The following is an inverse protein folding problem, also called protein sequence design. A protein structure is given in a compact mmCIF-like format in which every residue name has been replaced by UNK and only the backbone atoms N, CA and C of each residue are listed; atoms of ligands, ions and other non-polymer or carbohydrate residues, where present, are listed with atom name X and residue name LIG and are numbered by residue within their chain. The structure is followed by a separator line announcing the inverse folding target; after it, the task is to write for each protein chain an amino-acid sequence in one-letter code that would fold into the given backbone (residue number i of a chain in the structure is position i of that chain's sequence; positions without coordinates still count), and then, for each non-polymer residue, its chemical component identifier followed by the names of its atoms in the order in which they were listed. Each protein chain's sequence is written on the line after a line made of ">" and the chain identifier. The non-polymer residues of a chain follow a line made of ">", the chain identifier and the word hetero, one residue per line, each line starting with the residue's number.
data_IF_517947289172
#
_entry.id   IF_517947289172
#
_cell.length_a   1.000
_cell.length_b   1.000
_cell.length_c   1.000
_cell.angle_alpha   90.00
_cell.angle_beta   90.00
_cell.angle_gamma   90.00
#
_symmetry.space_group_name_H-M   'P 1'
#
loop_
_entity.id
_entity.type
_entity.pdbx_description
1 polymer ?
#
# COMPACT_ATOMS: atom_id res chain seq x y z
N UNK A 1 -38.49 11.25 0.68
CA UNK A 1 -37.54 10.79 1.64
C UNK A 1 -37.87 9.32 1.40
N UNK A 2 -39.39 8.47 1.77
CA UNK A 2 -39.09 7.21 1.59
C UNK A 2 -38.64 6.44 0.31
N UNK A 3 -38.59 6.87 -0.81
CA UNK A 3 -38.14 5.91 -1.44
C UNK A 3 -36.23 6.27 -2.29
N UNK A 4 -35.18 7.33 -1.34
CA UNK A 4 -34.33 7.25 -1.45
C UNK A 4 -33.49 5.94 0.22
N UNK A 5 -34.51 5.85 0.81
CA UNK A 5 -34.04 5.05 1.99
C UNK A 5 -34.65 3.30 1.40
N UNK A 6 -35.54 2.96 0.57
CA UNK A 6 -35.57 2.16 0.11
C UNK A 6 -34.38 1.20 -1.05
N UNK A 7 -34.16 2.62 -1.80
CA UNK A 7 -33.36 1.95 -2.94
C UNK A 7 -31.56 2.30 -1.56
N UNK A 8 -31.66 2.40 -0.98
CA UNK A 8 -30.37 2.31 -0.04
C UNK A 8 -30.44 1.04 0.44
N UNK A 9 -31.36 0.51 1.00
CA UNK A 9 -31.83 -0.88 1.28
C UNK A 9 -31.34 -1.61 0.48
N UNK A 10 -31.98 -1.50 -0.64
CA UNK A 10 -32.41 -2.54 -2.16
C UNK A 10 -30.50 -2.13 -2.74
N UNK A 11 -29.55 -1.00 -2.46
CA UNK A 11 -27.97 -1.23 -2.82
C UNK A 11 -27.20 -2.20 -1.95
N UNK A 12 -27.75 -1.78 0.04
CA UNK A 12 -26.69 -2.73 0.39
C UNK A 12 -27.20 -4.31 0.55
N UNK A 13 -28.38 -4.95 0.03
CA UNK A 13 -28.63 -6.07 -0.14
C UNK A 13 -28.18 -6.67 -1.73
N UNK A 14 -27.43 -6.08 -1.91
CA UNK A 14 -26.28 -6.35 -3.30
C UNK A 14 -25.26 -6.58 -2.82
N UNK A 15 -24.60 -5.78 -1.51
CA UNK A 15 -23.00 -6.01 -1.19
C UNK A 15 -22.82 -7.41 -1.46
N UNK A 16 -21.74 -7.81 -2.15
CA UNK A 16 -21.32 -9.06 -2.37
C UNK A 16 -19.98 -9.39 -0.92
N UNK A 17 -19.75 -10.46 -0.57
CA UNK A 17 -18.70 -10.60 0.52
C UNK A 17 -17.46 -10.07 -0.06
N UNK A 18 -16.70 -10.72 -1.45
CA UNK A 18 -15.74 -10.42 -1.82
C UNK A 18 -15.43 -8.84 -2.11
N UNK A 19 -15.83 -8.00 -2.66
CA UNK A 19 -15.72 -6.80 -2.54
C UNK A 19 -15.11 -5.81 -1.41
N UNK A 20 -15.99 -6.36 -0.53
CA UNK A 20 -16.22 -5.95 0.98
C UNK A 20 -14.75 -6.90 1.90
N UNK A 21 -14.57 -8.10 1.80
CA UNK A 21 -13.05 -8.83 1.78
C UNK A 21 -11.80 -7.69 1.60
N UNK A 22 -11.89 -7.45 -0.03
CA UNK A 22 -10.79 -6.88 -0.93
C UNK A 22 -10.62 -5.68 0.08
N UNK A 23 -11.67 -4.71 0.40
CA UNK A 23 -11.61 -3.21 0.96
C UNK A 23 -10.87 -3.52 2.74
N UNK A 24 -11.50 -4.48 3.22
CA UNK A 24 -10.80 -5.21 4.50
C UNK A 24 -9.36 -5.47 4.64
N UNK A 25 -9.32 -6.21 3.20
CA UNK A 25 -7.66 -6.50 3.07
C UNK A 25 -6.64 -4.69 2.81
N UNK A 26 -7.24 -4.24 2.05
CA UNK A 26 -6.69 -2.78 2.06
C UNK A 26 -6.28 -2.12 3.04
N UNK A 27 -7.18 -2.19 4.21
CA UNK A 27 -7.33 -1.42 5.39
C UNK A 27 -6.32 -2.08 6.04
N UNK A 28 -6.65 -3.31 5.99
CA UNK A 28 -5.81 -4.27 7.13
C UNK A 28 -4.17 -4.12 6.79
N UNK A 29 -3.98 -4.01 5.33
CA UNK A 29 -2.54 -3.77 4.93
C UNK A 29 -1.87 -2.49 5.26
N UNK A 30 -2.91 -1.34 5.45
CA UNK A 30 -2.52 -0.14 5.15
C UNK A 30 -2.40 0.40 6.80
N UNK A 31 -3.04 0.12 7.97
CA UNK A 31 -2.76 0.06 8.95
C UNK A 31 -1.79 -0.32 9.51
N UNK A 32 -1.50 -1.73 9.38
CA UNK A 32 -0.16 -2.81 9.56
C UNK A 32 1.36 -1.93 8.88
N UNK A 33 1.25 -1.44 7.58
CA UNK A 33 1.97 -0.80 7.06
C UNK A 33 2.54 0.65 8.11
N UNK A 34 1.29 1.84 8.49
CA UNK A 34 0.73 2.65 9.30
C UNK A 34 1.69 2.21 10.92
N UNK A 35 0.88 1.23 11.11
CA UNK A 35 1.63 0.55 12.69
C UNK A 35 3.57 0.39 12.53
N UNK A 36 3.68 0.02 11.32
CA UNK A 36 5.57 -0.64 11.25
C UNK A 36 6.28 1.30 10.91
N UNK A 37 5.43 1.66 10.16
CA UNK A 37 6.21 3.42 9.79
C UNK A 37 6.31 3.99 10.93
N UNK A 38 5.29 4.15 12.19
CA UNK A 38 5.63 5.07 13.40
C UNK A 38 6.05 3.77 14.58
N UNK A 39 7.09 3.88 15.12
CA UNK A 39 7.90 2.80 15.77
C UNK A 39 7.86 2.80 17.12
N UNK A 40 7.12 3.93 17.76
CA UNK A 40 6.79 4.10 18.98
C UNK A 40 5.29 3.56 19.11
N UNK A 41 5.08 2.44 19.83
CA UNK A 41 3.42 1.79 19.94
C UNK A 41 2.88 2.56 20.46
N UNK A 42 1.68 3.29 19.69
CA UNK A 42 1.00 4.63 19.64
C UNK A 42 0.15 3.96 21.08
N UNK A 43 1.16 4.42 22.28
CA UNK A 43 0.87 4.39 24.03
C UNK A 43 -0.65 5.49 23.98
N UNK A 44 -0.40 6.49 23.34
CA UNK A 44 -1.63 7.38 22.87
C UNK A 44 -2.62 7.15 21.80
N UNK A 45 -3.86 6.95 22.81
CA UNK A 45 -4.94 6.32 22.43
C UNK A 45 -5.49 7.05 21.22
N UNK A 46 -4.97 8.62 21.10
CA UNK A 46 -5.26 9.15 19.83
C UNK A 46 -5.03 9.19 18.55
N UNK A 47 -3.19 9.10 18.35
CA UNK A 47 -2.69 8.38 17.17
C UNK A 47 -2.88 7.52 16.71
N UNK A 48 -3.62 6.45 17.71
CA UNK A 48 -4.10 5.09 17.30
C UNK A 48 -5.12 5.13 16.33
N UNK A 49 -5.91 6.11 16.94
CA UNK A 49 -7.63 6.52 15.99
C UNK A 49 -7.56 7.38 14.89
N UNK A 50 -6.22 8.08 15.38
CA UNK A 50 -5.77 8.82 13.62
C UNK A 50 -4.95 7.70 12.67
N UNK A 51 -4.15 7.01 12.86
CA UNK A 51 -3.86 6.04 11.86
C UNK A 51 -4.88 4.88 11.49
N UNK A 52 -6.14 4.57 12.28
CA UNK A 52 -7.07 3.87 12.11
C UNK A 52 -7.98 4.66 11.19
N UNK A 53 -8.53 6.02 11.16
CA UNK A 53 -9.29 6.66 10.02
C UNK A 53 -8.02 6.78 8.96
N UNK A 54 -6.61 6.91 9.03
CA UNK A 54 -6.01 7.12 7.82
C UNK A 54 -6.11 5.62 6.99
N UNK A 55 -5.82 4.72 7.72
CA UNK A 55 -5.86 3.36 7.35
C UNK A 55 -6.92 3.55 6.31
N UNK A 56 -8.40 3.64 6.77
CA UNK A 56 -9.78 3.64 6.32
C UNK A 56 -9.67 4.68 5.07
N UNK A 57 -9.22 5.35 4.33
CA UNK A 57 -9.46 6.47 3.25
C UNK A 57 -9.01 5.24 2.13
N UNK A 58 -7.80 4.79 2.05
CA UNK A 58 -7.90 3.90 0.62
C UNK A 58 -8.82 2.62 0.68
N UNK A 59 -9.38 2.20 1.98
CA UNK A 59 -10.56 1.20 1.80
C UNK A 59 -11.42 1.90 1.31
N UNK A 60 -12.35 2.86 1.68
CA UNK A 60 -13.64 3.55 1.50
C UNK A 60 -13.37 3.82 -0.49
N UNK A 61 -12.09 4.76 -0.63
CA UNK A 61 -12.15 5.84 -1.71
C UNK A 61 -11.03 5.08 -2.40
N UNK A 62 -10.80 3.77 -2.65
CA UNK A 62 -9.65 3.23 -3.66
C UNK A 62 -9.23 3.90 -5.19
N UNK A 63 -10.20 4.59 -5.54
CA UNK A 63 -10.25 5.33 -7.00
C UNK A 63 -9.58 6.57 -7.06
N UNK A 64 -9.22 7.32 -5.59
CA UNK A 64 -8.74 8.24 -5.56
C UNK A 64 -7.61 8.57 -5.20
N UNK A 65 -6.41 9.60 -5.04
CA UNK A 65 -5.29 9.56 -4.64
C UNK A 65 -4.90 8.99 -3.30
N UNK A 66 -6.47 8.68 -2.01
CA UNK A 66 -5.97 8.04 -1.11
C UNK A 66 -4.60 6.79 -0.60
N UNK A 67 -4.62 6.10 -1.48
CA UNK A 67 -4.26 4.77 -1.91
C UNK A 67 -2.55 5.58 -1.21
N UNK A 68 -1.88 6.67 -2.75
CA UNK A 68 -0.93 7.19 -2.61
C UNK A 68 -0.65 8.12 -1.13
N UNK A 69 -1.12 8.65 -0.90
CA UNK A 69 -1.29 9.48 0.02
C UNK A 69 -0.86 9.05 1.35
N UNK A 70 -1.69 7.87 1.33
CA UNK A 70 -1.24 7.25 2.74
C UNK A 70 0.39 6.34 2.47
N UNK A 71 0.22 6.09 1.34
CA UNK A 71 1.71 5.30 1.28
C UNK A 71 2.68 6.29 1.49
N UNK A 72 2.97 7.44 0.87
CA UNK A 72 3.54 8.83 1.44
C UNK A 72 3.89 8.94 2.50
N UNK A 73 2.60 9.15 3.73
CA UNK A 73 2.64 9.35 4.97
C UNK A 73 3.04 8.66 5.75
N UNK A 74 3.65 6.98 5.42
CA UNK A 74 3.99 5.83 6.10
C UNK A 74 5.60 6.29 5.36
N UNK A 75 5.77 6.50 4.36
CA UNK A 75 7.28 6.44 3.71
C UNK A 75 7.72 7.41 4.75
N UNK A 76 6.77 8.63 4.69
CA UNK A 76 7.26 10.00 5.31
C UNK A 76 7.92 9.49 6.73
N UNK A 77 6.61 9.33 7.23
CA UNK A 77 6.75 8.87 9.11
C UNK A 77 8.53 7.66 9.02
N UNK A 78 8.15 6.93 8.15
CA UNK A 78 9.91 5.45 8.41
C UNK A 78 10.67 6.73 7.89
N UNK A 79 10.77 7.14 7.21
CA UNK A 79 12.24 7.85 7.12
C UNK A 79 12.24 9.28 8.17
N UNK A 80 11.32 9.73 8.24
CA UNK A 80 11.88 10.42 9.84
C UNK A 80 12.05 10.18 10.99
N UNK A 81 11.23 8.66 11.21
CA UNK A 81 11.61 7.74 12.34
C UNK A 81 13.44 7.73 12.38
N UNK A 82 13.66 7.07 11.37
CA UNK A 82 14.89 6.57 11.17
C UNK A 82 16.07 7.32 10.61
N UNK A 83 15.73 8.33 10.26
CA UNK A 83 16.44 9.88 9.70
C UNK A 83 16.95 11.19 10.84
N UNK A 84 15.29 11.39 11.71
CA UNK A 84 15.77 12.27 12.08
C UNK A 84 15.73 11.63 14.03
N UNK A 85 15.25 10.49 14.27
CA UNK A 85 15.03 10.21 15.86
C UNK A 85 15.92 8.98 15.86
N UNK A 86 17.12 8.68 15.07
CA UNK A 86 18.17 7.57 14.90
C UNK A 86 17.34 6.49 15.74
N UNK A 87 16.34 5.84 15.07
CA UNK A 87 15.86 4.98 14.96
C UNK A 87 16.67 3.72 14.24
N UNK A 88 16.77 2.16 14.86
CA UNK A 88 17.59 1.21 14.45
C UNK A 88 16.79 0.68 12.97
N UNK A 89 17.26 0.58 12.04
CA UNK A 89 16.23 -0.08 11.05
C UNK A 89 16.50 -1.60 10.96
N UNK A 90 15.50 -2.13 11.37
CA UNK A 90 15.46 -3.27 11.64
C UNK A 90 14.58 -4.18 10.37
N UNK A 91 15.61 -5.70 9.40
CA UNK A 91 15.35 -5.83 8.54
C UNK A 91 14.17 -6.99 8.11
N UNK A 92 13.77 -6.96 9.21
CA UNK A 92 12.49 -7.69 9.07
C UNK A 92 11.14 -6.68 9.22
N UNK A 93 11.00 -5.53 9.59
CA UNK A 93 10.67 -4.35 9.68
C UNK A 93 9.99 -3.81 8.38
N UNK A 94 11.41 -3.28 7.98
CA UNK A 94 11.95 -2.98 6.91
C UNK A 94 10.77 -3.29 5.21
N UNK A 95 11.13 -5.14 5.62
CA UNK A 95 10.88 -5.75 4.84
C UNK A 95 8.96 -5.72 4.70
N UNK A 96 8.83 -6.04 6.14
CA UNK A 96 6.97 -6.39 6.08
C UNK A 96 6.36 -4.99 5.52
N UNK A 97 7.23 -3.53 5.72
CA UNK A 97 6.81 -2.12 5.67
C UNK A 97 6.42 -2.65 4.46
N UNK A 98 7.63 -2.62 3.80
CA UNK A 98 7.86 -2.80 1.96
C UNK A 98 6.91 -3.46 1.60
N UNK A 99 6.33 -4.73 1.79
CA UNK A 99 5.17 -5.80 2.00
C UNK A 99 3.65 -5.46 1.87
N UNK A 100 3.46 -4.23 2.98
CA UNK A 100 2.52 -4.31 3.31
C UNK A 100 1.88 -2.94 2.59
N UNK A 101 3.25 -1.93 1.74
CA UNK A 101 2.93 -0.84 1.19
C UNK A 101 2.68 -1.08 -0.27
N UNK A 102 3.17 -2.28 -0.57
CA UNK A 102 2.77 -3.20 -1.74
C UNK A 102 1.51 -3.53 -1.62
N UNK A 103 1.15 -4.02 -0.77
CA UNK A 103 -0.28 -5.01 -0.79
C UNK A 103 -0.97 -4.05 -0.76
N UNK A 104 -1.05 -3.11 0.01
CA UNK A 104 -2.03 -1.46 0.56
C UNK A 104 -2.05 -1.00 -0.92
N UNK A 105 -1.37 -0.92 -2.08
CA UNK A 105 -1.56 -0.65 -3.41
C UNK A 105 -1.99 -1.57 -4.39
N UNK A 106 -2.02 -2.28 -4.27
CA UNK A 106 -1.99 -3.41 -5.36
C UNK A 106 -3.94 -3.75 -4.97
N UNK A 107 -3.79 -3.81 -3.68
CA UNK A 107 -5.21 -3.67 -3.05
C UNK A 107 -6.30 -2.85 -3.35
N UNK A 108 -5.49 -1.77 -3.27
CA UNK A 108 -6.94 -0.83 -3.84
C UNK A 108 -6.94 -0.43 -4.83
N UNK A 109 -6.01 -0.63 -6.34
CA UNK A 109 -5.83 -0.88 -7.74
C UNK A 109 -7.21 -1.78 -7.70
N UNK A 110 -6.63 -3.37 -7.09
CA UNK A 110 -8.09 -3.99 -6.83
C UNK A 110 -9.59 -3.72 -6.92
N UNK A 111 -9.57 -3.44 -5.82
CA UNK A 111 -10.53 -2.68 -4.86
C UNK A 111 -11.52 -1.28 -5.66
N UNK A 112 -10.78 -0.79 -6.67
CA UNK A 112 -10.87 0.14 -7.41
C UNK A 112 -11.82 -0.31 -8.44
N UNK A 113 -11.46 -1.68 -9.56
CA UNK A 113 -11.91 -1.99 -10.45
C UNK A 113 -13.36 -2.74 -9.91
N UNK A 114 -13.40 -3.01 -8.49
CA UNK A 114 -14.48 -4.13 -8.08
C UNK A 114 -15.74 -2.98 -7.77
N UNK A 115 -17.09 -3.24 -8.31
CA UNK A 115 -18.16 -2.67 -8.15
C UNK A 115 -18.50 -3.10 -6.81
N UNK A 116 -19.64 -2.97 -6.04
CA UNK A 116 -19.94 -3.25 -4.06
C UNK A 116 -21.10 -4.50 -4.87
N UNK A 117 -21.59 -4.85 -5.83
CA UNK A 117 -22.35 -6.25 -6.62
C UNK A 117 -21.36 -6.86 -7.16
N UNK A 118 -19.89 -6.53 -7.16
CA UNK A 118 -19.46 -8.02 -8.14
C UNK A 118 -19.27 -9.10 -7.61
N UNK A 119 -19.35 -10.28 -7.97
CA UNK A 119 -19.51 -11.69 -8.28
C UNK A 119 -18.04 -11.57 -8.90
N UNK A 120 -16.94 -12.28 -8.25
CA UNK A 120 -15.77 -12.73 -8.72
C UNK A 120 -15.35 -14.02 -7.83
N UNK A 121 -14.51 -14.92 -9.09
CA UNK A 121 -14.36 -16.23 -8.20
C UNK A 121 -13.15 -16.19 -7.49
N UNK A 122 -13.39 -17.11 -5.88
CA UNK A 122 -12.08 -17.16 -5.25
C UNK A 122 -10.63 -17.27 -5.85
N UNK A 123 -10.42 -18.46 -6.97
CA UNK A 123 -9.35 -18.49 -7.29
C UNK A 123 -8.97 -17.43 -7.97
N UNK A 124 -9.21 -15.92 -8.99
CA UNK A 124 -9.02 -15.02 -9.08
C UNK A 124 -8.41 -14.09 -8.22
N UNK A 125 -9.15 -14.37 -6.58
CA UNK A 125 -8.34 -13.11 -5.81
C UNK A 125 -7.15 -13.82 -5.48
N UNK A 126 -6.98 -14.82 -5.48
CA UNK A 126 -5.92 -16.26 -4.75
C UNK A 126 -4.68 -16.23 -5.72
N UNK A 127 -5.22 -16.15 -6.88
CA UNK A 127 -3.98 -15.91 -7.95
C UNK A 127 -3.54 -14.68 -7.95
N UNK A 128 -4.07 -13.69 -7.60
CA UNK A 128 -3.82 -12.09 -7.80
C UNK A 128 -2.51 -11.92 -6.19
N UNK A 129 -3.57 -12.28 -5.25
CA UNK A 129 -2.20 -12.12 -4.06
C UNK A 129 -1.56 -12.96 -4.04
N UNK A 130 -1.45 -14.66 -5.05
CA UNK A 130 -0.45 -14.98 -5.29
C UNK A 130 0.71 -14.29 -5.94
N UNK A 131 0.61 -13.82 -6.89
CA UNK A 131 1.33 -12.74 -7.71
C UNK A 131 2.29 -11.71 -6.58
N UNK A 132 1.09 -10.97 -6.34
CA UNK A 132 1.65 -10.10 -5.20
C UNK A 132 2.61 -10.17 -3.96
N UNK A 133 2.38 -11.48 -3.48
CA UNK A 133 3.52 -12.07 -2.66
C UNK A 133 4.69 -12.43 -3.27
N UNK A 134 4.76 -13.37 -4.36
CA UNK A 134 5.41 -13.67 -5.24
C UNK A 134 6.45 -12.61 -5.91
N UNK A 135 5.89 -11.43 -5.89
CA UNK A 135 6.57 -9.93 -6.10
C UNK A 135 7.34 -9.34 -5.18
N UNK A 136 6.19 -9.59 -3.95
CA UNK A 136 7.06 -8.86 -2.79
C UNK A 136 8.23 -9.81 -2.17
N UNK A 137 8.08 -10.82 -2.74
CA UNK A 137 9.44 -12.05 -2.00
C UNK A 137 10.59 -11.61 -3.11
N UNK A 138 10.22 -11.66 -4.33
CA UNK A 138 11.22 -11.46 -5.30
C UNK A 138 12.05 -10.36 -5.20
N UNK A 139 11.35 -9.23 -4.62
CA UNK A 139 11.44 -7.90 -4.43
C UNK A 139 12.49 -7.65 -3.20
N UNK A 140 12.57 -8.66 -1.64
CA UNK A 140 12.76 -9.11 -0.61
C UNK A 140 14.21 -9.96 -0.90
N UNK A 141 14.27 -10.98 -1.63
CA UNK A 141 15.44 -11.61 -1.98
C UNK A 141 16.57 -10.70 -3.07
N UNK A 142 15.87 -10.06 -4.04
CA UNK A 142 16.86 -8.98 -4.65
C UNK A 142 17.08 -8.08 -3.47
N UNK A 143 16.51 -7.35 -2.49
CA UNK A 143 17.08 -6.49 -1.76
C UNK A 143 18.49 -6.87 -0.48
N UNK A 144 18.27 -8.18 -0.35
CA UNK A 144 19.14 -8.89 0.65
C UNK A 144 20.71 -8.56 0.11
N UNK A 145 21.50 -8.99 -1.16
CA UNK A 145 22.17 -8.84 -1.36
C UNK A 145 22.89 -6.92 -1.85
N UNK A 146 21.55 -6.30 -1.87
CA UNK A 146 21.93 -4.95 -2.02
C UNK A 146 21.96 -4.34 -0.40
N UNK A 147 21.77 -4.68 0.45
CA UNK A 147 21.65 -4.15 1.70
C UNK A 147 23.10 -5.08 1.85
N UNK A 148 23.56 -6.03 2.00
CA UNK A 148 24.72 -6.48 2.37
C UNK A 148 26.23 -5.82 1.64
N UNK A 149 25.92 -5.00 0.73
CA UNK A 149 26.94 -4.51 -0.25
C UNK A 149 26.97 -2.45 0.65
N UNK A 150 26.09 -2.87 1.53
CA UNK A 150 26.22 -1.54 2.25
C UNK A 150 27.43 -1.15 2.97
N UNK A 151 27.82 -0.06 2.72
CA UNK A 151 29.43 0.71 2.94
C UNK A 151 30.60 -0.16 2.26
N UNK A 152 30.09 -0.85 1.24
CA UNK A 152 31.50 -1.03 0.07
C UNK A 152 31.66 -0.28 -1.10
N UNK A 153 30.55 0.32 -1.33
CA UNK A 153 30.59 1.74 -2.24
C UNK A 153 30.12 3.09 -1.95
N UNK A 154 30.83 3.68 -1.46
CA UNK A 154 30.76 4.93 -0.96
C UNK A 154 29.05 5.98 -1.13
N UNK A 155 29.12 6.35 0.25
CA UNK A 155 26.62 6.33 0.16
C UNK A 155 26.68 7.47 -1.19
N UNK A 156 27.75 7.80 -1.28
CA UNK A 156 27.08 8.98 -2.98
C UNK A 156 26.61 7.96 -4.28
N UNK A 157 27.61 7.07 -4.41
CA UNK A 157 27.34 6.39 -5.52
C UNK A 157 25.99 5.81 -4.96
N UNK A 158 25.72 4.50 -3.90
CA UNK A 158 24.51 4.43 -3.53
C UNK A 158 23.02 5.17 -3.60
N UNK A 159 23.06 6.72 -3.47
CA UNK A 159 22.30 7.51 -3.77
C UNK A 159 22.31 7.93 -4.84
N UNK A 160 23.25 7.95 -5.97
CA UNK A 160 22.84 7.97 -7.27
C UNK A 160 22.17 7.19 -8.11
N UNK A 161 22.62 5.73 -7.79
CA UNK A 161 21.72 4.60 -8.60
C UNK A 161 20.17 4.46 -7.61
N UNK A 162 20.18 4.71 -6.38
CA UNK A 162 18.76 4.73 -5.87
C UNK A 162 17.24 6.15 -6.89
N UNK A 163 18.34 7.67 -6.68
CA UNK A 163 17.84 8.53 -8.04
C UNK A 163 17.31 7.85 -8.98
N UNK A 164 18.72 7.03 -9.82
CA UNK A 164 18.54 6.80 -10.76
C UNK A 164 17.19 5.66 -10.91
N UNK A 165 17.01 4.60 -10.43
CA UNK A 165 16.30 4.01 -10.02
C UNK A 165 14.45 4.79 -10.08
N UNK A 166 14.48 5.51 -9.22
CA UNK A 166 13.54 6.68 -9.01
C UNK A 166 12.66 7.40 -10.41
N UNK A 167 13.86 7.38 -10.63
CA UNK A 167 13.42 8.28 -12.42
C UNK A 167 13.24 7.05 -13.37
N UNK A 168 14.17 6.42 -13.44
CA UNK A 168 13.38 5.64 -14.46
C UNK A 168 12.04 4.66 -13.94
N UNK A 169 11.38 4.43 -12.22
CA UNK A 169 10.46 4.43 -12.35
C UNK A 169 9.31 5.14 -12.37
N UNK A 170 9.54 6.00 -12.77
CA UNK A 170 9.08 7.24 -12.50
C UNK A 170 8.38 7.57 -14.08
N UNK A 171 9.44 7.62 -15.24
CA UNK A 171 9.68 7.55 -16.51
C UNK A 171 8.52 6.37 -17.14
N UNK A 172 8.80 5.52 -16.19
CA UNK A 172 7.98 4.12 -16.67
C UNK A 172 6.42 4.52 -16.78
N UNK A 173 6.01 4.62 -15.48
CA UNK A 173 5.01 4.91 -14.79
C UNK A 173 4.35 6.25 -15.72
N UNK A 174 4.75 7.44 -15.98
CA UNK A 174 4.65 8.58 -17.03
C UNK A 174 4.43 7.81 -18.11
N UNK A 175 5.22 6.93 -19.05
CA UNK A 175 4.87 6.79 -20.23
C UNK A 175 4.02 5.52 -20.49
N UNK A 176 3.52 4.59 -19.37
CA UNK A 176 2.09 4.09 -19.60
C UNK A 176 1.06 4.32 -19.03
N UNK A 177 0.99 5.93 -18.23
CA UNK A 177 -0.40 6.87 -18.78
C UNK A 177 -0.17 7.62 -19.58
N UNK A 178 0.47 8.06 -19.77
CA UNK A 178 0.45 8.43 -21.79
C UNK A 178 0.19 7.87 -22.58
N UNK A 179 0.21 6.87 -22.59
CA UNK A 179 0.02 5.30 -23.47
C UNK A 179 -1.26 5.11 -23.16
N UNK A 180 -1.74 5.21 -22.24
CA UNK A 180 -3.41 4.66 -21.64
C UNK A 180 -4.23 5.79 -21.91
N UNK A 181 -3.98 7.14 -22.39
CA UNK A 181 -4.39 8.11 -22.50
C UNK A 181 -4.30 8.41 -23.97
N UNK A 182 -3.63 7.62 -24.80
CA UNK A 182 -3.63 7.68 -26.64
C UNK A 182 -4.79 6.61 -26.79
N UNK A 183 -5.18 6.10 -26.05
CA UNK A 183 -6.39 4.52 -26.30
C UNK A 183 -7.65 5.05 -26.06
#
# INVERSE_FOLDING_TARGET
>A
MVTRIREFYAAIGRITLVPLLVRAGVFGCALVALLLAYPERPSDPRLLGLLVVAALAPAVAPRRNWPTMVLLAAVGAWVAATGWYDQQVELWRLLALATFLYLTHTLAALAALLSYDAVVAPEVLARWVARALGVALASAVISMPLLAMDGRFGDRSFVVALLGGLVLAVCAAALLGWLFRRR
#
